data_IF_509841474509
#
_entry.id   IF_509841474509
#
_cell.length_a   1.000
_cell.length_b   1.000
_cell.length_c   1.000
_cell.angle_alpha   90.00
_cell.angle_beta   90.00
_cell.angle_gamma   90.00
#
_symmetry.space_group_name_H-M   'P 1'
#
loop_
_entity.id
_entity.type
_entity.pdbx_description
1 polymer ?
#
# COMPACT_ATOMS: atom_id res chain seq x y z
N UNK A 1 -4.89 47.08 -3.48
CA UNK A 1 -5.69 46.50 -2.85
C UNK A 1 -6.11 44.89 -3.09
N UNK A 2 -6.41 45.30 -5.20
CA UNK A 2 -6.75 43.68 -5.52
C UNK A 2 -6.08 42.65 -5.55
N UNK A 3 -5.00 43.02 -5.72
CA UNK A 3 -3.43 42.02 -5.57
C UNK A 3 -3.23 41.11 -4.46
N UNK A 4 -3.58 41.68 -2.92
CA UNK A 4 -3.66 40.70 -1.79
C UNK A 4 -4.85 40.09 -1.70
N UNK A 5 -6.06 40.47 -2.16
CA UNK A 5 -7.00 39.48 -2.08
C UNK A 5 -7.14 38.45 -3.21
N UNK A 6 -6.54 38.14 -4.34
CA UNK A 6 -6.29 37.55 -5.09
C UNK A 6 -5.05 36.31 -4.51
N UNK A 7 -3.89 36.58 -3.92
CA UNK A 7 -3.03 36.17 -2.89
C UNK A 7 -3.02 34.78 -1.87
N UNK A 8 -4.44 35.42 -1.12
CA UNK A 8 -4.90 35.27 -0.37
C UNK A 8 -6.01 33.84 -0.35
N UNK A 9 -7.00 34.29 -1.95
CA UNK A 9 -7.87 33.35 -2.63
C UNK A 9 -6.84 32.04 -2.97
N UNK A 10 -5.91 32.37 -3.68
CA UNK A 10 -4.84 31.19 -3.91
C UNK A 10 -4.31 30.15 -3.30
N UNK A 11 -4.09 30.67 -1.66
CA UNK A 11 -3.61 29.69 -0.61
C UNK A 11 -4.51 29.08 0.14
N UNK A 12 -6.07 29.82 -0.15
CA UNK A 12 -7.07 28.81 0.78
C UNK A 12 -7.04 27.93 -0.63
N UNK A 13 -7.45 28.15 -1.30
CA UNK A 13 -7.35 26.83 -2.82
C UNK A 13 -6.62 25.93 -2.60
N UNK A 14 -5.51 26.26 -2.35
CA UNK A 14 -4.18 25.48 -2.16
C UNK A 14 -4.50 24.11 -0.82
N UNK A 15 -4.68 25.08 0.36
CA UNK A 15 -4.76 24.10 1.90
C UNK A 15 -6.39 24.03 1.25
N UNK A 16 -7.32 23.89 0.70
CA UNK A 16 -8.64 22.89 0.25
C UNK A 16 -7.88 22.26 -0.97
N UNK A 17 -7.17 21.66 -1.60
CA UNK A 17 -6.18 20.60 -2.57
C UNK A 17 -5.87 19.59 -1.32
N UNK A 18 -5.03 20.41 0.10
CA UNK A 18 -4.23 19.32 0.77
C UNK A 18 -5.25 18.97 1.93
N UNK A 19 -6.30 19.44 2.04
CA UNK A 19 -7.67 18.91 2.75
C UNK A 19 -8.31 17.85 2.04
N UNK A 20 -7.94 16.45 2.25
CA UNK A 20 -7.96 15.17 2.31
C UNK A 20 -9.42 15.11 2.98
N UNK A 21 -10.59 15.15 2.66
CA UNK A 21 -11.68 14.82 3.25
C UNK A 21 -11.43 13.25 3.72
N UNK A 22 -11.18 13.02 4.56
CA UNK A 22 -10.93 11.55 5.44
C UNK A 22 -12.41 11.43 5.96
N UNK A 23 -13.03 10.19 5.36
CA UNK A 23 -14.50 9.91 6.02
C UNK A 23 -14.58 9.25 7.27
N UNK A 24 -12.76 8.24 7.17
CA UNK A 24 -13.01 7.71 8.61
C UNK A 24 -11.45 6.87 8.62
N UNK A 25 -10.62 6.63 9.25
CA UNK A 25 -10.10 5.86 9.69
C UNK A 25 -10.05 4.82 10.88
N UNK A 26 -9.57 3.20 10.53
CA UNK A 26 -9.96 2.33 11.40
C UNK A 26 -8.60 1.41 11.32
N UNK A 27 -8.15 0.94 12.85
CA UNK A 27 -7.10 0.19 13.29
C UNK A 27 -7.39 -0.86 13.94
N UNK A 28 -6.91 -1.48 13.72
CA UNK A 28 -7.30 -3.22 14.64
C UNK A 28 -6.42 -4.28 14.35
N UNK A 29 -6.85 -5.01 15.56
CA UNK A 29 -6.10 -6.47 15.14
C UNK A 29 -7.04 -8.31 16.00
N UNK A 30 -6.33 -8.88 15.13
CA UNK A 30 -7.21 -10.28 15.45
C UNK A 30 -6.47 -11.19 14.68
N UNK A 31 -6.89 -12.30 15.03
CA UNK A 31 -6.41 -13.74 14.97
C UNK A 31 -7.06 -14.37 14.40
N UNK A 32 -6.46 -14.57 12.92
CA UNK A 32 -7.32 -15.51 11.93
C UNK A 32 -7.61 -17.40 12.32
N UNK A 33 -6.17 -17.71 13.28
CA UNK A 33 -6.25 -18.63 13.72
C UNK A 33 -5.28 -18.81 14.55
N UNK A 34 -5.00 -20.15 15.08
CA UNK A 34 -3.81 -20.10 16.28
C UNK A 34 -2.52 -20.13 15.68
N UNK A 35 -2.20 -19.66 14.61
CA UNK A 35 -0.35 -19.73 13.75
C UNK A 35 -0.73 -18.00 13.60
N UNK A 36 -1.61 -17.27 13.25
CA UNK A 36 -1.57 -16.25 12.55
C UNK A 36 -2.33 -15.24 12.67
N UNK A 37 -1.54 -13.80 13.62
CA UNK A 37 -3.01 -12.52 13.47
C UNK A 37 -2.15 -11.64 13.05
N UNK A 38 -3.07 -10.61 12.63
CA UNK A 38 -2.93 -9.60 11.68
C UNK A 38 -3.78 -8.37 12.91
N UNK A 39 -2.42 -7.70 12.11
CA UNK A 39 -2.92 -6.09 12.64
C UNK A 39 -3.05 -5.28 11.75
N UNK A 40 -4.19 -4.59 10.82
CA UNK A 40 -5.17 -4.46 10.18
C UNK A 40 -5.48 -2.18 10.32
N UNK A 41 -4.93 -1.72 8.91
CA UNK A 41 -5.75 -0.36 8.99
C UNK A 41 -6.19 -0.08 7.97
N UNK A 42 -7.34 0.53 7.99
CA UNK A 42 -8.04 1.02 6.87
C UNK A 42 -7.97 2.45 6.76
N UNK A 43 -8.17 2.71 5.60
CA UNK A 43 -8.54 4.81 5.46
C UNK A 43 -9.24 5.05 4.10
N UNK A 44 -10.46 5.59 4.24
CA UNK A 44 -11.18 5.81 3.04
C UNK A 44 -11.33 7.58 2.62
N UNK A 45 -10.78 7.74 1.10
CA UNK A 45 -11.07 9.03 0.95
C UNK A 45 -12.31 9.04 0.03
N UNK A 46 -12.47 10.72 0.36
CA UNK A 46 -13.89 11.41 -0.51
C UNK A 46 -13.61 11.82 -2.09
N UNK A 47 -12.29 12.28 -2.31
CA UNK A 47 -11.84 12.89 -2.92
C UNK A 47 -10.45 11.64 -4.15
N UNK A 48 -11.01 12.23 -5.44
CA UNK A 48 -9.55 11.31 -5.97
C UNK A 48 -10.16 10.29 -6.19
N UNK A 49 -9.15 9.28 -6.90
CA UNK A 49 -9.59 8.36 -7.89
C UNK A 49 -8.97 7.58 -6.49
N UNK A 50 -8.64 7.31 -5.97
CA UNK A 50 -8.35 6.33 -4.78
C UNK A 50 -8.79 7.04 -3.93
N UNK A 51 -9.57 5.43 -3.42
CA UNK A 51 -11.17 5.89 -2.84
C UNK A 51 -10.75 5.25 -1.10
N UNK A 52 -9.44 4.43 -1.13
CA UNK A 52 -9.27 3.52 -0.05
C UNK A 52 -7.86 2.64 -0.22
N UNK A 53 -6.91 2.82 0.88
CA UNK A 53 -5.93 2.58 1.09
C UNK A 53 -6.35 1.20 2.60
N UNK A 54 -5.86 0.08 2.33
CA UNK A 54 -6.15 -1.01 3.49
C UNK A 54 -4.59 -1.81 3.74
N UNK A 55 -3.50 -1.23 5.46
CA UNK A 55 -2.13 -2.18 5.66
C UNK A 55 -2.84 -2.59 5.95
N UNK A 56 -2.47 -4.00 5.69
CA UNK A 56 -2.00 -5.43 7.05
C UNK A 56 -0.90 -5.64 7.16
N UNK A 57 -0.40 -5.93 9.01
CA UNK A 57 0.78 -6.76 9.39
C UNK A 57 0.24 -8.08 9.76
N UNK A 58 0.60 -9.02 8.66
CA UNK A 58 0.28 -10.80 9.47
C UNK A 58 1.37 -11.01 10.29
N UNK A 59 1.57 -11.53 11.38
CA UNK A 59 2.69 -12.16 12.67
C UNK A 59 2.14 -13.41 12.60
N UNK A 60 3.26 -14.19 13.06
CA UNK A 60 3.13 -15.70 14.06
C UNK A 60 2.83 -14.97 15.44
N UNK A 61 1.80 -16.15 15.70
CA UNK A 61 1.64 -16.00 17.32
C UNK A 61 2.78 -17.19 17.64
N UNK A 62 2.79 -16.84 19.45
CA UNK A 62 3.29 -17.32 20.05
C UNK A 62 3.60 -18.82 20.01
N UNK A 63 2.64 -19.74 19.80
CA UNK A 63 2.53 -20.80 19.90
C UNK A 63 3.25 -21.07 18.33
N UNK A 64 2.86 -20.41 17.72
CA UNK A 64 3.75 -21.23 15.93
C UNK A 64 5.15 -20.67 16.32
N UNK A 65 5.33 -20.08 16.84
CA UNK A 65 6.69 -19.48 17.08
C UNK A 65 7.53 -20.66 17.92
N UNK A 66 7.15 -20.91 18.85
CA UNK A 66 7.41 -22.40 19.67
C UNK A 66 7.77 -23.59 18.35
N UNK A 67 6.32 -23.65 17.87
CA UNK A 67 6.31 -25.13 17.24
C UNK A 67 8.08 -24.60 15.78
N UNK A 68 7.97 -23.71 15.37
CA UNK A 68 9.13 -23.41 14.73
C UNK A 68 10.23 -23.67 14.92
N UNK A 69 10.30 -23.60 16.49
CA UNK A 69 11.59 -23.86 16.79
C UNK A 69 12.27 -25.53 17.10
N UNK A 70 11.05 -26.41 16.89
CA UNK A 70 11.39 -27.86 16.75
C UNK A 70 11.65 -28.08 15.12
N UNK A 71 11.24 -27.16 14.19
CA UNK A 71 11.10 -27.51 12.64
C UNK A 71 12.73 -27.49 12.66
N UNK A 72 12.22 -27.69 11.19
CA UNK A 72 13.82 -27.87 10.13
C UNK A 72 14.64 -26.40 10.16
N UNK A 73 15.48 -26.24 10.32
CA UNK A 73 16.05 -25.25 10.19
C UNK A 73 16.05 -24.17 8.93
N UNK A 74 16.26 -25.07 7.86
CA UNK A 74 15.97 -24.17 6.57
C UNK A 74 14.81 -23.46 6.73
N UNK A 75 13.15 -24.51 6.87
CA UNK A 75 12.24 -23.78 7.21
C UNK A 75 12.28 -22.91 7.67
N UNK A 76 12.58 -22.75 9.34
CA UNK A 76 12.61 -21.75 9.86
C UNK A 76 12.96 -20.40 9.62
N UNK A 77 14.48 -20.58 9.05
CA UNK A 77 15.34 -19.43 8.67
C UNK A 77 14.23 -18.40 7.81
N UNK A 78 13.96 -19.20 6.79
CA UNK A 78 12.53 -19.14 5.71
C UNK A 78 11.59 -18.15 6.18
N UNK A 79 10.97 -18.52 7.10
CA UNK A 79 9.56 -18.59 7.49
C UNK A 79 9.83 -16.92 8.55
N UNK A 80 11.14 -17.13 9.40
CA UNK A 80 11.78 -15.80 9.94
C UNK A 80 12.02 -14.33 8.58
N UNK A 81 12.23 -14.85 7.68
CA UNK A 81 12.58 -13.96 6.70
C UNK A 81 11.38 -13.28 5.85
N UNK A 82 10.20 -13.84 6.19
CA UNK A 82 9.18 -13.99 5.61
C UNK A 82 8.40 -12.56 6.41
N UNK A 83 8.08 -13.44 8.18
CA UNK A 83 7.43 -12.88 9.18
C UNK A 83 7.46 -11.55 9.57
N UNK A 84 7.37 -10.81 10.36
CA UNK A 84 6.01 -10.14 9.77
C UNK A 84 6.26 -9.92 8.32
N UNK A 85 4.55 -10.11 7.49
CA UNK A 85 4.20 -9.73 6.03
C UNK A 85 4.11 -8.86 5.96
N UNK A 86 4.10 -7.66 5.72
CA UNK A 86 3.16 -6.32 5.32
C UNK A 86 2.49 -6.42 4.06
N UNK A 87 1.15 -5.84 3.97
CA UNK A 87 0.66 -5.93 2.69
C UNK A 87 -0.16 -4.34 2.64
N UNK A 88 -0.02 -3.39 1.32
CA UNK A 88 -1.02 -2.68 1.20
C UNK A 88 -1.46 -2.63 -0.14
N UNK A 89 -3.38 -2.44 -0.09
CA UNK A 89 -3.66 -2.57 -0.73
C UNK A 89 -3.91 -0.95 -1.25
N UNK A 90 -4.57 -0.69 -2.16
CA UNK A 90 -5.67 0.35 -2.58
C UNK A 90 -6.22 -0.30 -3.44
N UNK A 91 -7.39 0.47 -3.46
CA UNK A 91 -8.81 0.40 -3.95
C UNK A 91 -8.94 2.00 -5.12
N UNK A 92 -9.07 1.66 -6.04
CA UNK A 92 -9.28 2.63 -7.47
C UNK A 92 -10.69 3.00 -8.04
N UNK A 93 -11.04 3.68 -7.90
CA UNK A 93 -12.65 4.18 -8.63
C UNK A 93 -12.03 5.07 -10.21
N UNK A 94 -12.35 4.54 -11.67
CA UNK A 94 -11.92 5.15 -12.71
C UNK A 94 -12.90 4.22 -13.82
N UNK A 95 -13.13 5.19 -14.89
CA UNK A 95 -14.25 4.58 -16.00
C UNK A 95 -13.10 3.78 -16.27
N UNK A 96 -12.26 2.83 -16.18
CA UNK A 96 -11.37 2.43 -17.06
C UNK A 96 -10.74 1.13 -15.94
N UNK A 97 -10.18 0.08 -16.19
CA UNK A 97 -9.65 -0.83 -15.93
C UNK A 97 -7.82 -0.48 -15.71
N UNK A 98 -7.42 -0.56 -14.87
CA UNK A 98 -6.16 0.12 -14.41
C UNK A 98 -4.93 -1.20 -13.50
N UNK A 99 -3.65 -0.95 -14.31
CA UNK A 99 -2.75 -1.54 -14.01
C UNK A 99 -2.09 -0.62 -13.73
N UNK A 100 -1.20 -0.77 -12.80
CA UNK A 100 0.12 -0.11 -12.28
C UNK A 100 1.36 -0.59 -13.06
N UNK A 101 2.09 0.30 -13.64
CA UNK A 101 3.50 0.04 -14.10
C UNK A 101 4.23 0.32 -13.23
N UNK A 102 4.53 1.08 -12.35
CA UNK A 102 5.46 1.66 -11.52
C UNK A 102 5.14 1.84 -9.82
N UNK A 103 5.00 1.80 -9.12
CA UNK A 103 4.97 2.59 -7.31
C UNK A 103 6.60 3.19 -7.16
N UNK A 104 5.80 4.92 -6.95
CA UNK A 104 7.27 5.82 -6.16
C UNK A 104 6.72 6.03 -4.29
N UNK A 105 8.07 5.62 -3.99
CA UNK A 105 7.62 5.74 -2.31
C UNK A 105 8.09 7.32 -2.26
N UNK A 106 8.03 8.28 -2.55
CA UNK A 106 8.38 9.87 -2.25
C UNK A 106 9.19 10.09 -0.84
N UNK A 107 10.60 10.11 -0.79
CA UNK A 107 11.62 10.11 0.48
C UNK A 107 11.89 9.14 0.44
N UNK A 108 11.73 8.13 0.06
CA UNK A 108 12.53 6.79 0.88
C UNK A 108 13.22 5.77 -0.58
N UNK A 109 13.84 5.90 -0.92
CA UNK A 109 14.73 4.67 -2.14
C UNK A 109 14.44 3.22 -1.42
N UNK A 110 13.33 2.93 -2.88
CA UNK A 110 12.69 2.12 -2.42
C UNK A 110 13.28 0.62 -4.28
N UNK A 111 14.04 -0.64 -3.46
CA UNK A 111 13.70 -1.56 -4.56
C UNK A 111 12.67 -2.32 -4.91
N UNK A 112 12.14 -2.30 -6.14
CA UNK A 112 11.18 -3.34 -6.45
C UNK A 112 11.56 -4.29 -6.83
N UNK A 113 10.77 -5.85 -6.10
CA UNK A 113 10.61 -6.79 -7.07
C UNK A 113 9.57 -7.11 -7.69
N UNK A 114 9.36 -7.15 -9.25
CA UNK A 114 8.44 -7.42 -10.08
C UNK A 114 7.98 -9.01 -10.57
N UNK A 115 7.35 -9.85 -9.92
CA UNK A 115 6.40 -10.68 -10.07
C UNK A 115 4.98 -11.32 -9.36
N UNK A 116 4.30 -11.84 -10.53
CA UNK A 116 2.96 -12.54 -9.88
C UNK A 116 3.21 -13.18 -8.65
N UNK A 117 2.20 -12.96 -7.70
CA UNK A 117 1.90 -13.87 -6.32
C UNK A 117 1.45 -14.97 -6.91
N UNK A 118 1.66 -16.04 -6.66
CA UNK A 118 1.44 -17.29 -6.67
C UNK A 118 0.84 -17.84 -5.23
N UNK A 119 0.50 -17.39 -4.52
CA UNK A 119 -0.12 -17.59 -3.28
C UNK A 119 0.80 -18.78 -2.05
N UNK A 120 2.10 -18.36 -3.10
CA UNK A 120 3.54 -19.47 -2.45
C UNK A 120 4.44 -18.19 -1.63
N UNK A 121 4.03 -17.97 -0.13
CA UNK A 121 4.70 -17.18 0.55
C UNK A 121 6.14 -17.15 0.42
N UNK A 122 6.90 -18.50 0.12
CA UNK A 122 8.14 -18.42 0.11
C UNK A 122 8.89 -17.63 -0.78
N UNK A 123 8.37 -16.92 -2.17
CA UNK A 123 8.81 -15.90 -2.90
C UNK A 123 8.85 -14.79 -2.50
N UNK A 124 8.02 -14.20 -1.09
CA UNK A 124 8.22 -12.87 -0.49
C UNK A 124 9.49 -13.39 0.73
N UNK A 125 9.86 -13.98 0.77
CA UNK A 125 11.41 -14.52 1.13
C UNK A 125 12.46 -13.43 0.16
N UNK A 126 11.99 -13.47 -1.31
CA UNK A 126 13.42 -13.15 -2.04
C UNK A 126 13.28 -11.49 -2.39
N UNK A 127 11.71 -11.00 -1.50
CA UNK A 127 11.45 -9.33 -1.87
C UNK A 127 12.57 -8.23 -1.55
N UNK A 128 12.59 -7.84 -2.34
CA UNK A 128 13.37 -6.33 -1.89
C UNK A 128 13.66 -5.29 -1.03
N UNK A 129 12.52 -4.45 -1.27
CA UNK A 129 12.05 -3.50 -0.28
C UNK A 129 10.69 -3.72 -0.56
N UNK A 130 10.12 -3.73 -1.97
CA UNK A 130 8.77 -3.96 -2.19
C UNK A 130 8.66 -5.04 -3.22
N UNK A 131 7.58 -5.89 -3.28
CA UNK A 131 6.84 -6.45 -4.75
C UNK A 131 5.65 -6.20 -5.40
N UNK A 132 5.54 -6.16 -6.33
CA UNK A 132 4.25 -5.45 -6.79
C UNK A 132 3.77 -6.85 -8.48
N UNK A 133 2.89 -7.03 -8.57
CA UNK A 133 2.64 -7.47 -10.09
C UNK A 133 3.16 -6.46 -11.21
N UNK A 134 3.63 -7.36 -12.58
CA UNK A 134 3.90 -6.65 -13.85
C UNK A 134 2.50 -6.19 -14.71
N UNK A 135 2.25 -5.34 -14.99
CA UNK A 135 1.15 -5.12 -15.59
C UNK A 135 1.04 -6.26 -17.02
N UNK A 136 -0.40 -6.33 -16.91
CA UNK A 136 -0.53 -7.85 -17.17
C UNK A 136 -2.07 -7.84 -18.28
N UNK A 137 -2.50 -6.27 -17.95
CA UNK A 137 -3.86 -5.95 -19.26
C UNK A 137 -3.77 -6.41 -20.29
N UNK A 138 -4.94 -6.96 -21.06
CA UNK A 138 -4.83 -7.57 -22.31
C UNK A 138 -5.07 -6.02 -22.94
N UNK A 139 -4.56 -5.67 -24.31
CA UNK A 139 -4.12 -4.74 -24.64
C UNK A 139 -5.68 -3.95 -25.21
N UNK A 140 -6.32 -4.64 -25.66
CA UNK A 140 -7.80 -4.92 -25.96
C UNK A 140 -8.46 -3.89 -24.83
N UNK A 141 -8.48 -4.35 -23.63
CA UNK A 141 -8.88 -3.38 -22.51
C UNK A 141 -8.34 -2.14 -21.94
N UNK A 142 -6.78 -2.16 -22.23
CA UNK A 142 -6.06 -0.96 -22.08
C UNK A 142 -7.13 0.31 -22.19
N UNK A 143 -7.53 0.71 -23.53
CA UNK A 143 -8.28 1.85 -23.90
C UNK A 143 -9.65 1.74 -23.97
N UNK A 144 -10.27 1.18 -23.00
CA UNK A 144 -11.48 0.84 -23.03
C UNK A 144 -12.06 1.54 -22.15
N UNK A 145 -13.27 2.54 -22.48
CA UNK A 145 -13.84 3.63 -21.16
C UNK A 145 -15.33 2.84 -21.02
N UNK A 146 -15.39 2.31 -19.83
CA UNK A 146 -16.30 1.44 -19.21
C UNK A 146 -17.79 3.08 -19.34
N UNK A 147 -18.63 2.41 -19.33
CA UNK A 147 -19.82 4.00 -19.19
C UNK A 147 -20.60 3.80 -17.45
N UNK A 148 -19.66 2.79 -16.66
CA UNK A 148 -19.91 2.90 -15.11
C UNK A 148 -18.55 2.22 -14.35
N UNK A 149 -18.55 2.89 -13.47
CA UNK A 149 -17.53 3.45 -12.48
C UNK A 149 -16.29 2.14 -12.32
N UNK A 150 -15.27 1.76 -12.75
CA UNK A 150 -14.28 0.37 -12.15
C UNK A 150 -13.71 0.31 -11.29
N UNK A 151 -13.68 -0.66 -10.15
CA UNK A 151 -13.22 -0.52 -9.04
C UNK A 151 -11.97 -1.48 -9.68
N UNK A 152 -10.77 -1.15 -9.35
CA UNK A 152 -9.36 -1.20 -9.26
C UNK A 152 -8.67 -1.62 -8.11
N UNK A 153 -8.64 -2.85 -7.83
CA UNK A 153 -7.53 -3.36 -6.87
C UNK A 153 -6.25 -3.31 -6.78
N UNK A 154 -5.28 -3.04 -5.94
CA UNK A 154 -3.66 -2.69 -6.02
C UNK A 154 -3.52 -3.27 -4.98
N UNK A 155 -2.40 -4.56 -5.15
CA UNK A 155 -1.83 -4.89 -3.65
C UNK A 155 -0.22 -5.03 -4.03
N UNK A 156 0.12 -4.62 -2.85
CA UNK A 156 1.85 -4.75 -2.56
C UNK A 156 2.35 -5.18 -1.27
N UNK A 157 3.53 -5.91 -1.80
CA UNK A 157 4.42 -6.75 -0.40
C UNK A 157 5.29 -6.02 -0.10
N UNK A 158 5.19 -5.70 1.00
CA UNK A 158 6.79 -4.80 2.05
C UNK A 158 7.37 -5.56 2.65
N UNK A 159 8.44 -5.49 2.48
CA UNK A 159 9.83 -6.21 3.52
C UNK A 159 9.63 -5.28 5.01
N UNK A 160 10.06 -5.90 6.10
CA UNK A 160 10.15 -5.59 7.39
C UNK A 160 11.37 -4.13 7.34
N UNK A 161 12.27 -4.44 6.50
CA UNK A 161 13.51 -3.76 6.29
C UNK A 161 12.98 -1.86 5.25
N UNK A 162 12.15 -1.96 5.07
CA UNK A 162 11.62 -1.08 4.14
C UNK A 162 10.35 -0.52 5.30
N UNK A 163 9.06 -1.17 5.66
CA UNK A 163 8.77 -0.48 6.75
C UNK A 163 9.54 -0.06 7.41
N UNK A 164 10.48 -0.12 7.96
CA UNK A 164 11.15 0.65 9.05
C UNK A 164 11.62 1.79 8.36
N UNK A 165 11.94 1.83 6.85
CA UNK A 165 11.93 2.96 6.29
C UNK A 165 11.41 4.32 6.25
N UNK A 166 10.13 3.24 6.18
CA UNK A 166 8.92 4.27 5.94
C UNK A 166 8.49 4.78 7.33
N UNK A 167 8.69 4.31 8.21
CA UNK A 167 8.77 4.72 9.80
C UNK A 167 8.98 5.71 10.45
N UNK A 168 10.34 6.19 9.68
CA UNK A 168 11.46 7.35 9.70
C UNK A 168 10.67 7.98 9.19
N UNK A 169 9.83 8.28 8.38
CA UNK A 169 9.73 9.67 7.84
C UNK A 169 8.07 10.34 8.86
N UNK A 170 7.98 11.36 8.26
CA UNK A 170 6.88 12.67 8.88
C UNK A 170 5.07 12.08 8.27
N UNK A 171 5.40 11.54 6.57
CA UNK A 171 4.43 11.54 6.12
C UNK A 171 4.41 10.00 5.62
N UNK A 172 3.73 9.31 4.77
CA UNK A 172 3.51 8.82 3.79
C UNK A 172 3.21 9.69 2.57
N UNK A 173 4.08 9.49 1.23
CA UNK A 173 3.51 9.97 -0.01
C UNK A 173 3.83 8.77 -0.80
N UNK A 174 3.11 8.25 -1.68
CA UNK A 174 2.72 7.23 -2.72
C UNK A 174 2.83 7.67 -3.96
N UNK A 175 3.16 7.72 -5.17
CA UNK A 175 2.74 8.10 -6.27
C UNK A 175 2.40 6.64 -7.10
N UNK A 176 1.13 5.98 -8.01
CA UNK A 176 1.41 5.06 -8.32
C UNK A 176 1.11 5.51 -9.96
N UNK A 177 1.85 4.95 -10.69
CA UNK A 177 2.23 5.26 -12.33
C UNK A 177 1.35 4.30 -12.93
N UNK A 178 0.10 4.68 -13.65
CA UNK A 178 -0.32 3.54 -14.28
C UNK A 178 0.37 3.49 -15.86
N UNK A 179 -0.37 2.00 -16.50
CA UNK A 179 0.12 1.44 -17.94
C UNK A 179 -0.01 2.29 -18.42
N UNK A 180 -0.93 3.31 -18.28
CA UNK A 180 -1.12 4.65 -19.66
C UNK A 180 -0.53 6.10 -19.12
N UNK A 181 0.59 5.74 -18.01
CA UNK A 181 1.24 7.01 -17.89
C UNK A 181 0.53 8.00 -16.59
N UNK A 182 -0.56 7.90 -16.51
CA UNK A 182 -1.37 8.91 -15.50
C UNK A 182 -1.07 8.30 -13.95
N UNK A 183 -0.99 9.47 -12.94
CA UNK A 183 -0.17 9.56 -11.93
C UNK A 183 -1.40 9.52 -11.25
N UNK A 184 -1.13 8.74 -10.18
CA UNK A 184 -1.74 9.07 -8.58
C UNK A 184 -1.62 9.38 -7.49
N UNK A 185 -0.98 10.01 -6.73
CA UNK A 185 -0.58 10.41 -5.93
C UNK A 185 -1.63 10.72 -4.67
N UNK A 186 -0.72 9.59 -3.36
CA UNK A 186 -1.64 9.76 -2.43
C UNK A 186 -0.47 10.40 -1.05
N UNK A 187 -1.37 11.56 -0.34
CA UNK A 187 -0.52 11.36 0.43
C UNK A 187 -1.18 11.77 1.98
N UNK A 188 -0.38 11.04 3.32
CA UNK A 188 -1.25 10.72 4.50
C UNK A 188 -0.49 11.05 5.44
N UNK A 189 -0.63 11.16 6.84
CA UNK A 189 0.31 10.99 7.80
C UNK A 189 0.55 9.74 8.15
N UNK A 190 1.84 9.34 8.70
CA UNK A 190 2.61 8.17 8.86
C UNK A 190 1.58 7.16 9.75
N UNK A 191 0.34 6.84 9.14
CA UNK A 191 0.10 5.72 9.94
C UNK A 191 0.44 4.56 10.86
N UNK A 192 1.72 4.10 9.20
CA UNK A 192 2.58 3.06 10.20
C UNK A 192 3.28 3.05 11.12
N UNK A 193 3.75 4.59 11.64
CA UNK A 193 4.25 5.13 12.40
C UNK A 193 3.33 5.48 13.62
N UNK A 194 2.16 5.85 13.64
CA UNK A 194 0.92 6.61 14.41
C UNK A 194 0.57 5.34 15.20
N UNK A 195 0.07 4.72 14.73
CA UNK A 195 -0.19 3.25 15.10
C UNK A 195 0.88 1.86 15.19
N UNK A 196 2.05 2.04 15.22
CA UNK A 196 2.88 1.02 16.10
C UNK A 196 2.94 0.14 14.97
N UNK A 197 2.53 -0.19 13.63
CA UNK A 197 2.96 -1.05 12.80
C UNK A 197 4.34 -2.05 12.88
#
# INVERSE_FOLDING_TARGET
>A
MFIWVTQVMCRLCLLCLMGVFLLGAEAGSFCENAFSCYKEYSQEFNFGSIKSISFFKKYMTEPYRERLKAGEEDYKKMMEEIYPMYTLRFVMVEPRLIDIKSVIFDGVEAEVSIFEYDGFDERLAKVKDFQMEAPGMDNKFAEFIFPIPVHNTFTIHLKKRFIDKLKARDKIKITLITHYDKEFVLETDNFIRKYEF
#
